data_IF_168299795042
#
_entry.id   IF_168299795042
#
_cell.length_a   1.000
_cell.length_b   1.000
_cell.length_c   1.000
_cell.angle_alpha   90.00
_cell.angle_beta   90.00
_cell.angle_gamma   90.00
#
_symmetry.space_group_name_H-M   'P 1'
#
loop_
_entity.id
_entity.type
_entity.pdbx_description
1 polymer ?
#
# COMPACT_ATOMS: atom_id res chain seq x y z
N UNK A 1 4.71 8.89 9.40
CA UNK A 1 3.84 8.18 8.35
C UNK A 1 2.84 9.32 7.63
N UNK A 2 1.99 9.92 8.42
CA UNK A 2 1.10 10.85 8.02
C UNK A 2 1.49 11.45 6.43
N UNK A 3 2.84 12.03 6.28
CA UNK A 3 2.90 12.88 4.64
C UNK A 3 2.25 11.78 3.75
N UNK A 4 2.65 10.55 4.02
CA UNK A 4 1.44 9.78 2.77
C UNK A 4 0.46 9.44 2.39
N UNK A 5 0.03 9.33 3.93
CA UNK A 5 -1.77 9.41 4.17
C UNK A 5 -2.40 10.13 3.79
N UNK A 6 -1.95 11.39 4.22
CA UNK A 6 -2.50 12.60 3.84
C UNK A 6 -2.74 12.74 2.81
N UNK A 7 -1.36 12.50 1.77
CA UNK A 7 -1.36 12.33 -0.12
C UNK A 7 -1.98 11.53 -0.61
N UNK A 8 -2.35 10.26 -0.38
CA UNK A 8 -3.68 9.85 -0.27
C UNK A 8 -5.10 9.72 -0.56
N UNK A 9 -5.02 10.60 0.61
CA UNK A 9 -6.72 11.34 0.93
C UNK A 9 -6.15 12.14 0.03
N UNK A 10 -5.70 13.17 -0.32
CA UNK A 10 -5.76 14.47 -1.23
C UNK A 10 -6.11 13.98 -2.54
N UNK A 11 -5.32 12.72 -3.10
CA UNK A 11 -5.14 12.30 -4.20
C UNK A 11 -6.83 11.84 -4.26
N UNK A 12 -7.55 11.20 -3.50
CA UNK A 12 -8.87 10.79 -3.07
C UNK A 12 -9.93 12.07 -3.63
N UNK A 13 -9.41 12.84 -2.82
CA UNK A 13 -10.06 14.90 -2.64
C UNK A 13 -10.35 14.90 -4.05
N UNK A 14 -9.13 15.01 -4.86
CA UNK A 14 -9.17 15.28 -6.34
C UNK A 14 -9.42 14.34 -7.12
N UNK A 15 -9.89 13.57 -7.02
CA UNK A 15 -10.04 12.56 -8.14
C UNK A 15 -9.02 11.87 -8.41
N UNK A 16 -7.48 12.54 -8.47
CA UNK A 16 -6.62 11.36 -8.79
C UNK A 16 -6.36 10.35 -8.59
N UNK A 17 -7.33 9.50 -8.99
CA UNK A 17 -7.38 7.70 -8.65
C UNK A 17 -6.13 7.17 -8.87
N UNK A 18 -5.59 7.29 -10.08
CA UNK A 18 -4.33 6.38 -9.89
C UNK A 18 -3.23 6.67 -8.97
N UNK A 19 -3.20 8.06 -9.00
CA UNK A 19 -1.95 8.79 -7.67
C UNK A 19 -2.05 8.19 -6.59
N UNK A 20 -3.74 8.25 -6.22
CA UNK A 20 -4.10 7.05 -4.45
C UNK A 20 -3.84 5.89 -5.11
N UNK A 21 -4.09 4.97 -6.25
CA UNK A 21 -3.68 3.52 -5.84
C UNK A 21 -1.99 3.35 -5.82
N UNK A 22 -1.65 4.25 -6.93
CA UNK A 22 -0.08 3.61 -6.86
C UNK A 22 0.52 4.12 -5.20
N UNK A 23 0.37 5.07 -4.55
CA UNK A 23 0.26 4.75 -3.74
C UNK A 23 -0.10 4.65 -2.14
N UNK A 24 -1.20 4.08 -2.32
CA UNK A 24 -1.40 3.25 -1.51
C UNK A 24 -0.96 2.04 -1.38
N UNK A 25 -0.81 1.49 -2.85
CA UNK A 25 -0.13 0.07 -3.45
C UNK A 25 1.19 -0.27 -3.09
N UNK A 26 1.71 1.39 -2.24
CA UNK A 26 3.06 1.20 -2.17
C UNK A 26 3.32 1.45 -0.74
N UNK A 27 2.12 1.36 -0.29
CA UNK A 27 2.68 1.91 1.43
C UNK A 27 2.81 0.39 2.39
N UNK A 28 2.36 -1.14 1.97
CA UNK A 28 2.72 -2.39 2.78
C UNK A 28 4.45 -1.93 2.01
N UNK A 29 5.10 -1.86 1.44
CA UNK A 29 6.60 -1.65 0.99
C UNK A 29 7.54 -0.95 2.17
N UNK A 30 6.90 0.27 2.34
CA UNK A 30 7.60 1.22 2.88
C UNK A 30 7.40 1.04 4.43
N UNK A 31 6.03 0.40 5.17
CA UNK A 31 5.64 -0.19 6.59
C UNK A 31 6.39 -1.31 6.65
N UNK A 32 6.53 -2.45 5.33
CA UNK A 32 7.08 -3.66 5.74
C UNK A 32 8.85 -3.51 5.75
N UNK A 33 9.04 -2.49 4.91
CA UNK A 33 10.92 -1.99 5.40
C UNK A 33 10.62 -1.58 6.84
N UNK A 34 10.21 -0.73 7.23
CA UNK A 34 10.51 -0.33 8.57
C UNK A 34 9.99 -1.23 9.79
N UNK A 35 9.03 -2.40 9.81
CA UNK A 35 8.83 -3.06 10.18
C UNK A 35 9.75 -4.58 10.51
N UNK A 36 10.38 -4.97 9.14
CA UNK A 36 10.78 -5.76 8.92
C UNK A 36 12.42 -5.85 8.35
N UNK A 37 13.24 -5.12 8.96
CA UNK A 37 14.18 -4.37 8.56
C UNK A 37 15.42 -5.90 7.81
N UNK A 38 15.30 -7.05 8.67
CA UNK A 38 16.15 -7.84 8.40
C UNK A 38 15.73 -9.06 7.29
N UNK A 39 14.58 -8.50 6.76
CA UNK A 39 13.39 -9.63 5.44
C UNK A 39 14.63 -8.70 4.15
N UNK A 40 15.26 -9.16 3.32
CA UNK A 40 16.03 -8.66 2.89
C UNK A 40 15.47 -8.14 1.41
N UNK A 41 14.54 -8.64 1.06
CA UNK A 41 13.62 -8.55 -0.26
C UNK A 41 12.35 -7.79 0.15
N UNK A 42 11.97 -6.87 -0.88
CA UNK A 42 10.92 -6.47 -0.55
C UNK A 42 9.52 -6.86 -0.66
N UNK A 43 9.58 -7.87 -1.58
CA UNK A 43 7.90 -8.89 -1.67
C UNK A 43 7.50 -9.61 -0.49
N UNK A 44 8.22 -10.48 0.46
CA UNK A 44 8.34 -10.97 1.43
C UNK A 44 8.14 -9.90 2.71
N UNK A 45 8.82 -8.65 2.86
CA UNK A 45 8.46 -7.58 3.52
C UNK A 45 7.22 -7.10 3.37
N UNK A 46 6.35 -6.92 2.46
CA UNK A 46 4.98 -6.60 1.79
C UNK A 46 4.38 -7.02 1.76
N UNK A 47 4.89 -8.99 1.83
CA UNK A 47 3.59 -9.82 2.44
C UNK A 47 3.25 -10.10 3.98
N UNK A 48 4.02 -9.92 4.77
CA UNK A 48 4.43 -9.73 5.87
C UNK A 48 3.48 -8.73 6.09
N UNK A 49 3.95 -7.41 5.70
CA UNK A 49 3.07 -6.58 6.51
C UNK A 49 1.68 -6.75 5.95
N UNK A 50 1.52 -6.49 4.72
CA UNK A 50 0.10 -7.19 4.32
C UNK A 50 -1.42 -8.07 5.44
N UNK A 51 -0.39 -9.12 5.87
CA UNK A 51 -0.95 -10.44 6.06
C UNK A 51 -0.85 -10.07 7.74
N UNK A 52 -0.55 -9.19 7.88
CA UNK A 52 -0.26 -8.47 9.71
C UNK A 52 -1.54 -7.29 9.77
N UNK A 53 -1.70 -6.73 8.60
CA UNK A 53 -2.86 -5.51 8.68
C UNK A 53 -3.63 -5.43 7.86
N UNK A 54 -4.33 -6.39 7.15
CA UNK A 54 -4.84 -6.01 5.93
C UNK A 54 -5.95 -7.42 5.83
N UNK A 55 -5.09 -8.74 5.81
CA UNK A 55 -5.68 -9.86 5.94
C UNK A 55 -7.05 -10.22 6.08
N UNK A 56 -7.26 -9.75 7.97
CA UNK A 56 -8.75 -9.95 8.00
C UNK A 56 -9.77 -9.16 7.73
N UNK A 57 -9.10 -7.84 6.93
CA UNK A 57 -10.58 -7.15 6.34
C UNK A 57 -10.84 -7.85 4.94
N UNK A 58 -9.54 -8.79 4.07
CA UNK A 58 -9.72 -8.98 3.32
C UNK A 58 -10.53 -10.17 2.99
N UNK A 59 -10.87 -10.83 4.36
CA UNK A 59 -11.40 -12.55 4.24
C UNK A 59 -12.95 -12.16 4.57
N UNK A 60 -13.68 -13.04 4.64
CA UNK A 60 -14.95 -13.03 5.37
C UNK A 60 -15.40 -14.93 5.39
N UNK A 61 -16.92 -14.82 6.28
CA UNK A 61 -17.38 -16.00 6.59
C UNK A 61 -18.26 -15.96 6.34
N UNK A 62 -18.72 -16.83 4.63
CA UNK A 62 -19.68 -16.65 4.19
C UNK A 62 -20.20 -18.03 3.98
N UNK A 63 -21.81 -18.60 4.50
CA UNK A 63 -22.14 -19.90 4.98
C UNK A 63 -21.20 -20.79 5.48
N UNK A 64 -20.45 -20.27 6.60
CA UNK A 64 -19.54 -21.74 7.54
C UNK A 64 -18.04 -21.53 7.00
N UNK A 65 -18.07 -21.17 5.52
CA UNK A 65 -16.54 -20.81 4.77
C UNK A 65 -15.83 -19.88 5.05
N UNK A 66 -14.50 -19.51 5.33
CA UNK A 66 -13.49 -18.45 4.96
C UNK A 66 -13.46 -18.13 3.51
N UNK A 67 -13.81 -17.19 3.07
CA UNK A 67 -13.61 -16.62 1.39
C UNK A 67 -12.21 -15.49 1.68
N UNK A 68 -12.01 -15.73 0.93
CA UNK A 68 -10.35 -14.78 0.66
C UNK A 68 -10.62 -14.38 -0.09
N UNK A 69 -10.69 -12.81 -0.87
CA UNK A 69 -10.51 -11.64 -1.21
C UNK A 69 -9.48 -11.46 -2.29
N UNK A 70 -9.08 -11.31 -1.09
CA UNK A 70 -7.54 -10.65 -1.77
C UNK A 70 -6.36 -10.83 -0.48
N UNK A 71 -5.40 -11.91 -1.69
CA UNK A 71 -4.06 -12.40 -0.48
C UNK A 71 -3.28 -11.59 -0.91
N UNK A 72 -2.03 -11.24 0.53
CA UNK A 72 -0.71 -10.55 0.04
C UNK A 72 -0.04 -10.83 -0.78
N UNK A 73 0.16 -12.14 -1.68
CA UNK A 73 0.70 -12.27 -2.99
C UNK A 73 0.35 -11.71 -4.23
N UNK A 74 -1.35 -12.07 -4.13
CA UNK A 74 -1.97 -11.37 -5.46
C UNK A 74 -1.92 -9.89 -5.29
N UNK A 75 -1.77 -8.95 -4.00
CA UNK A 75 -1.75 -7.62 -4.03
C UNK A 75 -0.44 -7.02 -3.98
N UNK A 76 0.75 -7.99 -3.91
CA UNK A 76 1.97 -7.94 -4.05
C UNK A 76 2.04 -8.00 -5.66
N UNK A 77 1.24 -8.80 -6.06
CA UNK A 77 1.71 -8.87 -7.89
C UNK A 77 1.12 -8.26 -8.37
N UNK A 78 0.12 -7.59 -8.00
CA UNK A 78 -0.67 -6.18 -8.63
C UNK A 78 0.04 -5.05 -8.43
N UNK A 79 0.53 -4.44 -7.40
CA UNK A 79 2.04 -3.97 -7.29
C UNK A 79 2.89 -3.83 -8.01
N UNK A 80 3.45 -4.72 -8.46
CA UNK A 80 4.64 -5.12 -9.32
C UNK A 80 4.02 -4.79 -10.92
N UNK A 81 2.72 -5.18 -10.92
CA UNK A 81 2.19 -5.46 -12.55
C UNK A 81 1.99 -3.60 -12.56
N UNK A 82 1.68 -3.04 -12.17
CA UNK A 82 1.17 -1.42 -11.98
C UNK A 82 2.45 -1.02 -11.81
N UNK A 83 3.16 -1.12 -11.60
CA UNK A 83 4.93 -0.17 -11.29
C UNK A 83 5.44 -0.43 -12.93
N UNK A 84 5.73 -1.73 -13.12
CA UNK A 84 6.79 -1.81 -14.06
C UNK A 84 6.14 -2.10 -15.26
N UNK A 85 4.74 -2.63 -15.46
CA UNK A 85 3.86 -2.38 -16.84
C UNK A 85 2.59 -1.96 -16.84
N UNK A 86 1.97 -0.98 -15.69
CA UNK A 86 1.18 -0.61 -15.95
C UNK A 86 -0.13 -1.16 -16.05
N UNK A 87 -0.09 -2.65 -15.87
CA UNK A 87 -1.17 -3.61 -16.25
C UNK A 87 -2.03 -4.08 -15.26
N UNK A 88 -3.53 -4.09 -15.26
CA UNK A 88 -4.02 -4.83 -14.13
C UNK A 88 -3.97 -6.12 -14.27
N UNK A 89 -3.74 -6.85 -15.02
CA UNK A 89 -3.32 -8.26 -15.36
C UNK A 89 -1.80 -8.65 -14.58
N UNK A 90 -1.92 -9.88 -14.08
CA UNK A 90 -1.36 -10.31 -12.82
C UNK A 90 -0.71 -11.74 -13.32
N UNK A 91 -1.52 -12.13 -14.48
CA UNK A 91 -0.62 -13.26 -15.17
C UNK A 91 0.49 -13.82 -15.26
N UNK A 92 1.39 -13.04 -15.64
CA UNK A 92 2.92 -13.08 -15.55
C UNK A 92 3.62 -12.64 -14.14
N UNK A 93 2.61 -12.60 -13.26
CA UNK A 93 3.51 -11.91 -12.31
C UNK A 93 3.89 -13.57 -11.30
N UNK A 94 5.30 -14.01 -11.26
CA UNK A 94 5.57 -15.22 -10.29
C UNK A 94 4.62 -14.95 -9.46
N UNK A 95 4.45 -14.19 -8.26
CA UNK A 95 4.13 -13.68 -6.78
C UNK A 95 2.56 -14.08 -7.14
N UNK A 96 1.63 -14.24 -7.91
CA UNK A 96 0.05 -14.05 -8.15
C UNK A 96 0.04 -15.77 -7.73
N UNK A 97 -1.59 -16.09 -7.30
CA UNK A 97 -2.13 -17.08 -6.68
C UNK A 97 -3.22 -17.42 -7.25
N UNK A 98 -4.27 -16.68 -6.91
CA UNK A 98 -5.54 -16.83 -6.96
C UNK A 98 -6.34 -16.01 -8.45
N UNK A 99 -6.02 -14.87 -8.49
CA UNK A 99 -6.67 -13.87 -9.40
C UNK A 99 -5.47 -13.66 -10.53
N UNK A 100 -6.31 -13.56 -11.50
CA UNK A 100 -5.54 -13.01 -12.23
C UNK A 100 -5.43 -11.92 -13.67
N UNK A 101 -6.56 -10.74 -12.85
CA UNK A 101 -7.38 -9.54 -12.97
C UNK A 101 -7.73 -8.87 -11.50
N UNK A 102 -7.04 -7.25 -11.73
CA UNK A 102 -8.00 -6.52 -10.76
C UNK A 102 -8.96 -5.72 -11.91
N UNK A 103 -10.10 -5.39 -11.56
CA UNK A 103 -10.63 -4.01 -11.87
C UNK A 103 -11.16 -3.02 -10.97
N UNK A 104 -10.91 -1.95 -11.38
CA UNK A 104 -11.02 -0.51 -10.59
C UNK A 104 -12.18 -0.08 -10.67
N UNK A 105 -13.16 0.30 -9.96
CA UNK A 105 -14.27 1.27 -9.51
C UNK A 105 -14.37 2.52 -8.95
N UNK A 106 -15.16 3.59 -9.08
CA UNK A 106 -15.73 4.69 -8.35
C UNK A 106 -16.99 4.57 -8.07
N UNK A 107 -17.79 3.35 -8.20
CA UNK A 107 -19.20 2.71 -8.51
C UNK A 107 -19.70 1.88 -7.08
N UNK A 108 -20.60 1.89 -6.56
CA UNK A 108 -20.92 1.06 -4.92
C UNK A 108 -20.20 -0.19 -4.85
N UNK A 109 -19.51 -0.98 -5.84
CA UNK A 109 -19.02 -2.27 -5.73
C UNK A 109 -17.79 -2.06 -5.14
N UNK A 110 -17.72 -2.88 -4.62
CA UNK A 110 -16.36 -3.06 -3.66
C UNK A 110 -15.99 -5.00 -3.02
N UNK A 111 -14.81 -5.39 -3.02
CA UNK A 111 -14.30 -6.82 -3.47
C UNK A 111 -15.44 -7.69 -4.02
N UNK A 112 -16.03 -7.59 -5.20
CA UNK A 112 -16.80 -8.39 -5.98
C UNK A 112 -15.60 -9.69 -6.88
N UNK A 113 -15.88 -10.55 -6.46
CA UNK A 113 -14.81 -11.41 -6.93
C UNK A 113 -16.10 -12.74 -7.65
N UNK A 114 -15.33 -12.46 -9.43
CA UNK A 114 -16.15 -13.64 -10.65
C UNK A 114 -15.04 -14.15 -11.06
N UNK A 115 -14.80 -15.45 -11.25
CA UNK A 115 -13.98 -16.10 -11.24
C UNK A 115 -12.48 -15.93 -11.15
N UNK A 116 -11.87 -15.09 -11.44
CA UNK A 116 -10.41 -14.91 -10.81
C UNK A 116 -10.25 -13.36 -11.19
N UNK A 117 -11.27 -12.51 -11.21
CA UNK A 117 -11.19 -11.25 -11.56
C UNK A 117 -12.06 -10.61 -9.82
N UNK A 118 -10.98 -9.64 -9.67
CA UNK A 118 -11.52 -9.02 -8.61
C UNK A 118 -11.66 -7.21 -8.63
N UNK A 119 -13.24 -7.45 -8.75
CA UNK A 119 -13.18 -5.35 -8.64
C UNK A 119 -13.41 -5.12 -7.44
N UNK A 120 -12.81 -3.86 -7.17
CA UNK A 120 -12.22 -3.05 -5.83
C UNK A 120 -12.94 -1.34 -6.49
N UNK A 121 -13.60 -0.74 -5.19
CA UNK A 121 -14.11 0.32 -5.40
C UNK A 121 -12.79 1.10 -5.10
N UNK A 122 -12.25 2.09 -5.46
CA UNK A 122 -10.61 2.75 -5.61
C UNK A 122 -11.20 3.33 -3.57
N UNK A 123 -11.98 4.14 -3.82
CA UNK A 123 -11.75 5.09 -2.60
C UNK A 123 -11.80 3.98 -1.09
N UNK A 124 -12.87 3.28 -1.32
CA UNK A 124 -12.58 1.81 -0.20
C UNK A 124 -11.15 1.50 -0.36
N UNK A 125 -10.43 0.82 -0.86
CA UNK A 125 -9.75 0.21 -1.03
C UNK A 125 -8.36 1.09 -0.33
N UNK A 126 -8.28 2.18 -0.68
CA UNK A 126 -7.41 3.38 -0.48
C UNK A 126 -7.38 3.66 0.92
N UNK A 127 -9.01 3.91 0.90
CA UNK A 127 -9.17 3.91 2.84
C UNK A 127 -8.87 2.79 3.74
N UNK A 128 -8.73 1.76 3.62
CA UNK A 128 -8.72 0.66 4.11
C UNK A 128 -6.64 0.52 4.27
N UNK A 129 -6.46 1.06 3.29
CA UNK A 129 -5.22 0.74 3.43
C UNK A 129 -4.34 2.24 4.33
N UNK A 130 -5.10 2.95 4.35
CA UNK A 130 -4.94 4.19 4.92
C UNK A 130 -4.83 4.02 6.65
N UNK A 131 -6.39 3.05 6.73
CA UNK A 131 -6.49 2.69 8.45
C UNK A 131 -5.89 1.80 8.70
N UNK A 132 -5.23 0.77 8.29
CA UNK A 132 -3.67 0.25 8.17
C UNK A 132 -2.74 0.36 8.48
N UNK A 133 -2.13 1.59 7.70
CA UNK A 133 -1.18 2.48 8.19
C UNK A 133 -1.22 2.92 9.24
N UNK A 134 -2.22 3.93 9.55
CA UNK A 134 -2.33 4.51 10.88
C UNK A 134 -2.61 3.75 12.42
N UNK A 135 -3.12 2.38 11.76
CA UNK A 135 -3.35 1.55 12.94
C UNK A 135 -2.05 0.72 13.55
N UNK A 136 -0.96 0.84 12.70
CA UNK A 136 -0.20 0.05 12.47
C UNK A 136 1.03 0.79 12.49
N UNK A 137 1.00 2.15 12.68
CA UNK A 137 2.00 3.49 13.17
C UNK A 137 1.73 3.98 14.42
N UNK A 138 0.42 4.42 15.18
CA UNK A 138 -0.02 4.66 16.50
C UNK A 138 0.89 4.66 17.26
N UNK A 139 1.08 2.86 17.91
CA UNK A 139 1.59 2.38 19.05
C UNK A 139 2.94 2.25 18.70
N UNK A 140 3.85 2.31 17.82
CA UNK A 140 5.11 2.42 17.59
C UNK A 140 6.17 3.97 17.17
N UNK A 141 4.82 4.82 16.72
CA UNK A 141 5.58 6.68 16.82
C UNK A 141 6.79 6.91 17.35
N UNK A 142 6.22 6.75 18.59
CA UNK A 142 7.41 7.39 19.85
C UNK A 142 8.93 6.17 20.04
N UNK A 143 8.56 5.04 19.50
CA UNK A 143 10.12 4.23 19.44
C UNK A 143 11.46 5.27 18.80
N UNK A 144 11.94 5.00 19.37
CA UNK A 144 13.35 5.71 18.83
C UNK A 144 13.96 4.71 17.49
N UNK A 145 13.78 3.88 17.07
CA UNK A 145 14.10 3.07 16.27
C UNK A 145 13.21 3.32 15.10
N UNK A 146 11.77 3.01 15.14
CA UNK A 146 11.11 3.67 14.37
C UNK A 146 11.16 5.10 13.55
N UNK A 147 11.35 6.18 14.61
CA UNK A 147 12.11 7.69 14.44
C UNK A 147 13.18 7.84 13.52
N UNK A 148 14.01 7.17 14.36
CA UNK A 148 15.26 7.12 13.14
C UNK A 148 15.21 6.48 11.72
N UNK A 149 14.49 5.55 11.66
CA UNK A 149 13.71 5.08 10.37
C UNK A 149 13.07 5.49 9.46
N UNK A 150 12.07 6.78 9.82
CA UNK A 150 11.23 7.93 9.40
C UNK A 150 12.05 8.96 8.93
N UNK A 151 13.15 9.23 9.73
CA UNK A 151 14.42 9.99 9.48
C UNK A 151 14.76 10.01 8.34
N UNK A 152 14.87 9.03 7.93
CA UNK A 152 15.67 8.55 6.32
C UNK A 152 14.62 8.50 5.64
N UNK A 153 13.10 8.19 5.33
CA UNK A 153 12.61 8.37 4.36
C UNK A 153 12.63 9.84 3.69
N UNK A 154 12.92 10.02 2.43
CA UNK A 154 12.23 11.10 1.29
C UNK A 154 11.85 12.20 1.95
N UNK A 155 11.94 13.26 2.04
CA UNK A 155 10.86 14.58 2.18
C UNK A 155 11.37 15.39 1.07
N UNK A 156 10.74 15.86 1.05
CA UNK A 156 10.08 16.94 -0.35
C UNK A 156 10.61 17.99 0.82
N UNK A 157 11.55 19.24 -0.11
CA UNK A 157 12.30 20.27 0.82
C UNK A 157 11.12 21.68 -0.40
N UNK A 158 10.29 22.32 0.68
CA UNK A 158 9.31 23.14 0.49
C UNK A 158 9.96 24.62 0.70
N UNK A 159 10.77 24.61 1.76
CA UNK A 159 11.05 26.07 1.93
C UNK A 159 12.91 26.16 1.21
N UNK A 160 13.32 27.03 0.73
CA UNK A 160 14.61 27.47 0.65
C UNK A 160 15.72 26.57 1.81
N UNK A 161 16.23 25.92 0.74
CA UNK A 161 17.58 24.80 1.02
C UNK A 161 18.43 24.79 0.34
N UNK A 162 19.92 24.98 1.57
CA UNK A 162 21.42 24.98 0.82
C UNK A 162 21.55 23.17 0.53
N UNK A 163 22.03 23.38 -0.49
CA UNK A 163 22.02 22.13 -1.44
C UNK A 163 23.53 21.60 -0.84
N UNK A 164 24.40 22.77 -0.51
CA UNK A 164 25.66 22.49 0.01
C UNK A 164 25.99 22.91 1.40
N UNK A 165 26.48 21.64 1.99
CA UNK A 165 26.67 21.66 3.48
C UNK A 165 27.65 22.95 3.77
N UNK A 166 27.13 23.88 4.06
CA UNK A 166 27.99 24.99 4.99
C UNK A 166 28.05 26.47 4.21
N UNK A 167 27.67 26.85 2.75
CA UNK A 167 27.29 27.88 2.44
C UNK A 167 25.44 28.26 2.84
N UNK A 168 25.60 29.05 3.49
CA UNK A 168 24.45 29.87 3.48
C UNK A 168 24.50 31.39 2.65
N UNK A 169 22.99 31.03 1.93
CA UNK A 169 23.02 32.51 0.90
C UNK A 169 22.22 33.34 2.02
N UNK A 170 22.75 34.74 2.66
CA UNK A 170 21.90 35.76 3.08
C UNK A 170 21.38 36.60 1.76
#
# INVERSE_FOLDING_TARGET
MERFTNSIRKNLETENWYGALFMALTMPDICGKITYPEIEHSGPRYKEWFNANLSQINKSNIMGKEVVFLTASDCWALRCSLLHAGTDDITEQRAQEVLEKFEFTTLGMHRIHINNILTLNIKAFCNEVIQAVEAWYEPIAETLEVKEKIARIISIKTEPFSPIPGIQFE
#
